data_IF_929702984627
#
_entry.id   IF_929702984627
#
_cell.length_a   1.000
_cell.length_b   1.000
_cell.length_c   1.000
_cell.angle_alpha   90.00
_cell.angle_beta   90.00
_cell.angle_gamma   90.00
#
_symmetry.space_group_name_H-M   'P 1'
#
loop_
_entity.id
_entity.type
_entity.pdbx_description
1 polymer ?
#
# COMPACT_ATOMS: atom_id res chain seq x y z
N UNK A 1 -14.18 -8.93 13.00
CA UNK A 1 -12.90 -9.73 12.83
C UNK A 1 -13.30 -10.05 11.30
N UNK A 2 -14.63 -10.20 10.29
CA UNK A 2 -14.41 -10.95 9.22
C UNK A 2 -13.89 -10.42 8.17
N UNK A 3 -14.03 -9.27 8.10
CA UNK A 3 -12.90 -7.91 7.27
C UNK A 3 -12.03 -8.17 6.60
N UNK A 4 -10.98 -8.85 7.66
CA UNK A 4 -9.50 -8.85 7.65
C UNK A 4 -9.36 -10.05 7.06
N UNK A 5 -10.05 -10.95 7.03
CA UNK A 5 -9.77 -12.45 6.71
C UNK A 5 -10.23 -12.57 5.25
N UNK A 6 -11.74 -12.09 5.19
CA UNK A 6 -11.94 -11.79 3.26
C UNK A 6 -10.50 -11.02 2.87
N UNK A 7 -10.00 -10.04 3.01
CA UNK A 7 -9.16 -8.97 2.44
C UNK A 7 -7.99 -9.87 2.10
N UNK A 8 -7.85 -10.68 3.37
CA UNK A 8 -6.06 -11.64 2.88
C UNK A 8 -6.62 -12.36 1.53
N UNK A 9 -7.61 -13.11 1.59
CA UNK A 9 -7.69 -14.02 0.57
C UNK A 9 -8.38 -13.60 -0.74
N UNK A 10 -8.60 -12.29 -0.84
CA UNK A 10 -8.69 -11.35 -2.06
C UNK A 10 -7.70 -10.55 -2.22
N UNK A 11 -6.89 -10.31 -1.57
CA UNK A 11 -5.82 -9.59 -1.85
C UNK A 11 -4.53 -10.79 -2.09
N UNK A 12 -4.57 -12.09 -1.75
CA UNK A 12 -3.77 -12.99 -2.27
C UNK A 12 -4.05 -13.14 -3.55
N UNK A 13 -5.25 -13.61 -4.29
CA UNK A 13 -5.73 -14.27 -5.59
C UNK A 13 -6.02 -12.98 -6.25
N UNK A 14 -6.23 -11.74 -6.24
CA UNK A 14 -5.52 -10.54 -6.99
C UNK A 14 -4.22 -10.14 -7.76
N UNK A 15 -2.94 -10.30 -6.23
CA UNK A 15 -1.73 -10.69 -7.17
C UNK A 15 -1.60 -11.82 -7.45
N UNK A 16 -2.21 -12.71 -7.40
CA UNK A 16 -2.28 -14.17 -8.03
C UNK A 16 -2.35 -13.67 -9.44
N UNK A 17 -3.21 -13.57 -9.70
CA UNK A 17 -4.01 -13.00 -10.90
C UNK A 17 -3.18 -11.51 -11.67
N UNK A 18 -2.82 -10.39 -11.04
CA UNK A 18 -1.56 -9.96 -11.58
C UNK A 18 -0.80 -10.64 -11.77
N UNK A 19 0.14 -11.30 -11.27
CA UNK A 19 1.20 -12.37 -11.58
C UNK A 19 1.03 -13.33 -12.88
N UNK A 20 -0.22 -14.02 -12.98
CA UNK A 20 -0.97 -14.36 -14.08
C UNK A 20 -0.75 -13.44 -15.04
N UNK A 21 -1.16 -12.19 -15.23
CA UNK A 21 -1.36 -11.35 -16.35
C UNK A 21 0.16 -11.41 -16.94
N UNK A 22 0.98 -10.63 -15.78
CA UNK A 22 2.03 -10.24 -15.95
C UNK A 22 3.02 -11.19 -17.24
N UNK A 23 2.86 -12.62 -16.68
CA UNK A 23 3.53 -13.84 -16.73
C UNK A 23 2.74 -13.61 -18.69
N UNK A 24 1.52 -13.53 -18.42
CA UNK A 24 1.02 -13.96 -20.25
C UNK A 24 1.37 -13.02 -21.00
N UNK A 25 1.63 -11.21 -20.53
CA UNK A 25 2.17 -10.38 -21.69
C UNK A 25 3.50 -10.59 -21.59
N UNK A 26 4.68 -11.59 -20.98
CA UNK A 26 6.17 -11.63 -21.29
C UNK A 26 6.84 -10.51 -20.42
N UNK A 27 6.17 -9.76 -18.93
CA UNK A 27 6.83 -9.34 -18.35
C UNK A 27 7.73 -9.69 -17.13
N UNK A 28 8.83 -9.02 -16.80
CA UNK A 28 9.21 -9.39 -15.79
C UNK A 28 8.12 -9.33 -14.18
N UNK A 29 7.27 -10.17 -13.73
CA UNK A 29 7.07 -10.43 -12.39
C UNK A 29 7.54 -10.56 -11.38
N UNK A 30 8.67 -9.39 -11.22
CA UNK A 30 9.62 -9.63 -10.00
C UNK A 30 9.49 -9.79 -8.91
N UNK A 31 8.30 -9.85 -8.64
CA UNK A 31 7.45 -10.13 -6.96
C UNK A 31 6.90 -11.24 -6.55
N UNK A 32 6.90 -11.49 -5.85
CA UNK A 32 6.29 -12.95 -5.16
C UNK A 32 4.85 -12.64 -4.30
N UNK A 33 3.78 -12.47 -5.19
CA UNK A 33 2.43 -12.60 -4.73
C UNK A 33 2.26 -13.31 -3.18
N UNK A 34 2.79 -14.55 -2.73
CA UNK A 34 3.44 -15.05 -1.86
C UNK A 34 3.23 -14.20 -0.57
N UNK A 35 4.68 -13.50 -0.98
CA UNK A 35 5.20 -12.99 0.36
C UNK A 35 4.75 -11.27 0.51
N UNK A 36 3.92 -10.74 -0.92
CA UNK A 36 3.01 -9.47 -0.74
C UNK A 36 2.02 -9.84 0.14
N UNK A 37 1.42 -10.45 -0.26
CA UNK A 37 0.05 -10.68 0.83
C UNK A 37 0.76 -11.34 2.44
N UNK A 38 1.51 -12.03 2.24
CA UNK A 38 1.97 -12.48 4.14
C UNK A 38 2.53 -10.98 4.40
N UNK A 39 2.97 -10.04 3.91
CA UNK A 39 3.63 -9.04 4.74
C UNK A 39 2.75 -7.83 4.87
N UNK A 40 1.26 -7.84 3.85
CA UNK A 40 0.35 -6.96 4.28
C UNK A 40 -0.66 -7.67 5.29
N UNK A 41 -0.79 -8.79 5.39
CA UNK A 41 -1.43 -9.40 6.66
C UNK A 41 -0.70 -9.30 7.74
N UNK A 42 1.11 -9.72 7.90
CA UNK A 42 1.45 -9.43 8.63
C UNK A 42 1.33 -7.71 9.14
N UNK A 43 1.71 -7.07 8.73
CA UNK A 43 1.57 -5.60 8.94
C UNK A 43 0.22 -5.31 9.49
N UNK A 44 -1.05 -5.60 8.49
CA UNK A 44 -2.44 -5.35 9.10
C UNK A 44 -2.48 -5.65 10.42
N UNK A 45 -2.24 -7.20 10.91
CA UNK A 45 -2.26 -7.59 12.22
C UNK A 45 -1.99 -6.60 13.21
N UNK A 46 -0.90 -5.67 13.31
CA UNK A 46 -0.60 -4.43 13.55
C UNK A 46 -1.05 -3.48 14.03
N UNK A 47 -2.10 -3.33 13.11
CA UNK A 47 -3.50 -2.41 13.62
C UNK A 47 -4.12 -2.36 15.06
N UNK A 48 -3.84 -3.63 15.67
CA UNK A 48 -4.21 -4.15 16.61
C UNK A 48 -3.85 -3.21 17.79
N UNK A 49 -2.25 -3.07 17.65
CA UNK A 49 -1.43 -2.57 18.69
C UNK A 49 -1.91 -1.25 18.93
N UNK A 50 -2.16 -1.25 20.25
CA UNK A 50 -2.16 0.04 20.99
C UNK A 50 -1.46 1.37 20.76
N UNK A 51 -1.87 2.48 20.91
CA UNK A 51 -1.34 3.40 20.24
C UNK A 51 0.00 3.92 20.95
N UNK A 52 1.33 4.57 19.99
CA UNK A 52 0.98 4.52 18.72
C UNK A 52 1.39 3.41 17.53
N UNK A 53 1.77 2.23 18.24
CA UNK A 53 2.14 1.49 17.21
C UNK A 53 1.52 0.84 16.47
N UNK A 54 0.13 1.28 16.21
CA UNK A 54 -0.66 0.87 14.98
C UNK A 54 -0.65 1.36 13.59
N UNK A 55 0.16 2.57 13.51
CA UNK A 55 0.96 3.27 12.46
C UNK A 55 1.46 2.53 11.75
N UNK A 56 2.25 1.62 12.55
CA UNK A 56 3.04 0.31 11.70
C UNK A 56 2.21 -0.32 10.45
N UNK A 57 0.63 -0.57 10.60
CA UNK A 57 0.02 -1.13 9.88
C UNK A 57 -0.83 -0.23 8.34
N UNK A 58 -0.47 0.81 8.37
CA UNK A 58 -0.10 1.54 7.53
C UNK A 58 1.01 1.71 6.15
N UNK A 59 2.20 0.77 6.52
CA UNK A 59 3.06 0.51 5.56
C UNK A 59 2.41 -0.54 5.07
N UNK A 60 1.76 -1.57 5.37
CA UNK A 60 1.36 -2.97 4.58
C UNK A 60 0.55 -2.17 3.32
N UNK A 61 0.22 -1.21 3.12
CA UNK A 61 0.09 -0.70 1.78
C UNK A 61 1.02 -0.76 0.79
N UNK A 62 2.21 -0.15 1.28
CA UNK A 62 3.66 -0.31 0.42
C UNK A 62 3.88 -2.11 -0.41
N UNK A 63 2.94 -3.19 0.57
CA UNK A 63 3.12 -4.48 -0.22
C UNK A 63 2.09 -4.31 -1.20
N UNK A 64 1.23 -3.81 -0.99
CA UNK A 64 0.03 -3.14 -2.54
C UNK A 64 0.94 -3.10 -3.72
N UNK A 65 1.66 -1.41 -3.18
CA UNK A 65 1.84 -0.86 -4.49
C UNK A 65 2.84 -1.63 -5.53
N UNK A 66 3.44 -2.63 -4.93
CA UNK A 66 4.27 -3.44 -5.84
C UNK A 66 3.63 -4.24 -6.72
N UNK A 67 2.63 -4.59 -5.91
CA UNK A 67 1.43 -5.57 -7.05
C UNK A 67 1.50 -4.71 -8.18
N UNK A 68 0.64 -3.75 -7.79
CA UNK A 68 -0.24 -2.37 -8.55
C UNK A 68 1.09 -1.76 -9.41
N UNK A 69 2.44 -1.75 -9.02
CA UNK A 69 3.50 -1.38 -10.25
C UNK A 69 3.48 -2.32 -11.07
N UNK A 70 3.26 -3.62 -11.13
CA UNK A 70 4.09 -4.85 -11.60
C UNK A 70 2.73 -4.99 -12.91
N UNK A 71 1.45 -4.69 -12.60
CA UNK A 71 0.31 -4.52 -13.01
C UNK A 71 0.20 -3.45 -14.27
N UNK A 72 0.43 -2.43 -13.59
CA UNK A 72 0.65 -1.37 -14.42
C UNK A 72 1.43 -1.62 -15.64
N UNK A 73 2.85 -1.79 -15.39
CA UNK A 73 4.31 -2.25 -16.43
C UNK A 73 3.70 -3.16 -17.03
N UNK A 74 2.19 -3.94 -16.92
CA UNK A 74 1.71 -4.98 -17.98
C UNK A 74 0.54 -4.12 -18.84
N UNK A 75 -0.06 -3.51 -18.54
CA UNK A 75 -0.94 -2.71 -19.31
C UNK A 75 -0.43 -2.21 -20.65
N UNK A 76 0.51 -1.52 -20.87
CA UNK A 76 1.20 -0.68 -22.00
C UNK A 76 1.33 -2.41 -23.09
N UNK A 77 1.86 -3.33 -22.40
CA UNK A 77 1.90 -4.88 -23.57
C UNK A 77 0.76 -5.82 -23.67
N UNK A 78 -0.26 -5.47 -23.05
CA UNK A 78 -1.43 -6.16 -23.43
C UNK A 78 -2.50 -5.27 -24.23
N UNK A 79 -2.92 -4.08 -24.02
CA UNK A 79 -3.74 -3.28 -24.70
C UNK A 79 -2.79 -2.16 -25.64
N UNK A 80 -1.70 -2.04 -25.63
CA UNK A 80 -0.87 -1.00 -26.85
C UNK A 80 -1.36 0.21 -26.07
N UNK A 81 -1.57 0.66 -24.72
CA UNK A 81 -2.48 2.01 -23.99
C UNK A 81 -0.63 2.50 -23.59
N UNK A 82 -0.66 3.43 -24.40
CA UNK A 82 0.88 4.47 -23.69
C UNK A 82 0.32 4.58 -22.39
N UNK A 83 0.85 4.18 -21.48
CA UNK A 83 1.28 4.48 -20.15
C UNK A 83 1.69 6.06 -20.11
N UNK A 84 1.40 7.05 -20.53
CA UNK A 84 1.51 8.27 -19.49
C UNK A 84 2.26 8.02 -18.19
N UNK A 85 3.03 7.82 -18.17
CA UNK A 85 3.75 8.00 -16.83
C UNK A 85 4.09 9.49 -16.54
N UNK A 86 3.16 9.92 -15.50
CA UNK A 86 3.19 11.49 -15.52
C UNK A 86 4.73 11.95 -14.75
N UNK A 87 5.60 12.33 -15.81
CA UNK A 87 6.87 12.45 -15.59
C UNK A 87 7.32 13.36 -14.50
N UNK A 88 6.28 14.18 -12.97
CA UNK A 88 6.63 14.95 -12.31
C UNK A 88 5.27 15.08 -11.88
N UNK A 89 5.53 15.13 -10.06
CA UNK A 89 4.35 15.44 -9.38
C UNK A 89 3.66 16.89 -9.77
N UNK A 90 2.57 16.90 -9.93
CA UNK A 90 1.90 18.49 -10.44
C UNK A 90 2.16 19.19 -9.06
N UNK A 91 2.14 20.45 -9.29
CA UNK A 91 1.78 21.24 -8.12
C UNK A 91 0.89 21.21 -6.85
N UNK A 92 -0.46 20.64 -7.40
CA UNK A 92 -1.38 20.30 -6.72
C UNK A 92 -1.11 18.84 -5.41
N UNK A 93 0.03 17.92 -6.20
CA UNK A 93 -0.09 16.56 -5.43
C UNK A 93 1.47 17.31 -4.85
N UNK A 94 2.24 18.24 -5.44
CA UNK A 94 3.38 18.65 -4.25
C UNK A 94 2.73 19.35 -3.07
N UNK A 95 1.29 20.25 -3.14
CA UNK A 95 0.84 20.84 -2.14
C UNK A 95 0.57 20.22 -1.20
N UNK A 96 -0.48 18.76 -1.55
CA UNK A 96 -1.24 17.81 -1.10
C UNK A 96 0.11 16.84 -0.31
N UNK A 97 1.32 16.75 -0.55
CA UNK A 97 2.31 16.27 0.17
C UNK A 97 2.96 16.69 0.99
N UNK A 98 3.17 18.03 0.80
CA UNK A 98 3.47 18.72 2.00
C UNK A 98 2.55 18.98 2.93
N UNK A 99 1.05 19.43 2.88
CA UNK A 99 0.45 20.02 3.67
C UNK A 99 0.17 18.25 4.72
N UNK A 100 0.04 17.52 4.23
CA UNK A 100 -0.52 15.88 4.49
C UNK A 100 0.76 15.33 5.59
N UNK A 101 2.25 16.15 5.14
CA UNK A 101 3.04 15.61 6.21
C UNK A 101 3.02 16.31 7.20
N UNK A 102 2.73 17.81 7.02
CA UNK A 102 2.81 18.44 8.01
C UNK A 102 1.68 17.97 8.89
N UNK A 103 0.47 17.77 8.57
CA UNK A 103 -0.79 17.10 9.57
C UNK A 103 -0.72 15.80 10.08
N UNK A 104 0.52 15.02 9.06
CA UNK A 104 0.59 13.78 9.97
C UNK A 104 1.98 14.13 11.09
N UNK A 105 2.49 14.65 11.11
CA UNK A 105 3.42 15.63 11.96
C UNK A 105 3.16 15.96 13.06
N UNK A 106 1.64 17.11 12.74
CA UNK A 106 0.97 16.78 14.52
C UNK A 106 0.25 15.90 14.83
N UNK A 107 -0.32 15.18 14.04
CA UNK A 107 -0.51 13.65 14.47
C UNK A 107 0.30 13.25 15.37
N UNK A 108 1.55 13.05 14.84
CA UNK A 108 2.53 12.49 15.62
C UNK A 108 3.23 12.53 16.90
N UNK A 109 2.95 14.19 17.01
CA UNK A 109 3.54 14.68 18.27
C UNK A 109 2.23 14.89 19.58
N UNK A 110 0.77 14.61 18.66
CA UNK A 110 -0.26 13.88 19.85
C UNK A 110 0.01 12.89 20.38
N UNK A 111 0.33 11.66 19.42
CA UNK A 111 0.22 10.32 20.01
C UNK A 111 1.64 10.37 20.50
N UNK A 112 2.16 11.18 21.05
CA UNK A 112 3.61 10.84 21.34
C UNK A 112 3.55 11.83 23.18
N UNK A 113 2.80 12.56 23.36
CA UNK A 113 2.50 13.40 24.08
C UNK A 113 1.51 12.32 25.16
N UNK A 114 2.52 12.13 26.57
CA UNK A 114 1.70 11.22 27.31
C UNK A 114 0.16 11.88 27.66
N UNK A 115 -1.04 11.15 27.84
CA UNK A 115 -2.14 11.42 28.58
C UNK A 115 -1.71 12.36 30.04
N UNK A 116 -1.79 13.17 30.22
CA UNK A 116 -1.62 13.77 31.68
C UNK A 116 -2.96 13.36 32.36
N UNK A 117 -3.30 12.60 32.40
CA UNK A 117 -4.49 11.73 33.61
C UNK A 117 -5.38 12.54 34.43
N UNK A 118 -5.50 13.89 34.17
CA UNK A 118 -6.33 14.76 35.14
C UNK A 118 -7.93 15.09 34.77
N UNK A 119 -8.86 13.86 34.82
CA UNK A 119 -10.14 13.87 35.23
C UNK A 119 -10.39 12.59 35.53
#
# INVERSE_FOLDING_TARGET
MARAFFSVFTIYGLLVRIKELARRAGAPAGFSPGNAASGYVVLSLFARLPDPYWLVSLGAFGFLVSGFEAFNRTLPRLHGVPLREPTGFSGRQMVLLVVGTMFWGMVLIGLSLPDDGQQ
#
